data_IF_151990261796
#
_entry.id   IF_151990261796
#
_cell.length_a   1.000
_cell.length_b   1.000
_cell.length_c   1.000
_cell.angle_alpha   90.00
_cell.angle_beta   90.00
_cell.angle_gamma   90.00
#
_symmetry.space_group_name_H-M   'P 1'
#
loop_
_entity.id
_entity.type
_entity.pdbx_description
1 polymer ?
#
# COMPACT_ATOMS: atom_id res chain seq x y z
N UNK A 1 3.00 -12.53 -16.73
CA UNK A 1 1.37 -12.39 -16.65
C UNK A 1 0.15 -12.87 -16.31
N UNK A 2 0.49 -14.08 -16.21
CA UNK A 2 -0.96 -14.99 -14.98
C UNK A 2 -0.80 -14.25 -13.77
N UNK A 3 0.34 -13.86 -13.03
CA UNK A 3 -0.02 -12.59 -11.76
C UNK A 3 -0.86 -11.58 -12.08
N UNK A 4 -0.29 -11.13 -12.93
CA UNK A 4 -0.69 -9.52 -13.33
C UNK A 4 -2.48 -9.51 -13.74
N UNK A 5 -2.78 -10.43 -14.56
CA UNK A 5 -4.05 -10.25 -14.32
C UNK A 5 -5.15 -11.10 -13.69
N UNK A 6 -4.34 -11.88 -12.33
CA UNK A 6 -5.10 -11.79 -11.24
C UNK A 6 -5.23 -10.39 -10.26
N UNK A 7 -4.07 -9.82 -10.32
CA UNK A 7 -4.32 -8.43 -10.64
C UNK A 7 -4.92 -7.30 -10.46
N UNK A 8 -5.34 -7.64 -11.63
CA UNK A 8 -5.80 -6.81 -12.59
C UNK A 8 -7.60 -6.77 -12.04
N UNK A 9 -7.77 -8.03 -11.97
CA UNK A 9 -9.08 -8.66 -11.72
C UNK A 9 -9.89 -8.27 -9.92
N UNK A 10 -8.80 -8.03 -9.66
CA UNK A 10 -9.17 -8.06 -7.77
C UNK A 10 -9.16 -6.45 -7.72
N UNK A 11 -8.30 -5.80 -8.55
CA UNK A 11 -8.78 -3.80 -8.87
C UNK A 11 -9.57 -4.19 -8.85
N UNK A 12 -10.33 -4.50 -10.50
CA UNK A 12 -11.31 -4.34 -10.89
C UNK A 12 -12.59 -4.25 -9.85
N UNK A 13 -12.67 -5.51 -8.80
CA UNK A 13 -13.40 -5.49 -7.90
C UNK A 13 -13.82 -4.39 -6.85
N UNK A 14 -11.93 -4.22 -6.63
CA UNK A 14 -12.14 -3.06 -5.51
C UNK A 14 -12.87 -1.71 -5.81
N UNK A 15 -12.13 -1.40 -7.68
CA UNK A 15 -12.65 -0.26 -7.69
C UNK A 15 -14.13 -0.02 -8.91
N UNK A 16 -14.95 -1.20 -8.27
CA UNK A 16 -16.67 -1.08 -8.29
C UNK A 16 -17.05 -0.90 -6.90
N UNK A 17 -16.29 -1.58 -6.23
CA UNK A 17 -16.78 -1.13 -4.38
C UNK A 17 -16.29 0.78 -3.92
N UNK A 18 -15.49 1.34 -4.57
CA UNK A 18 -14.89 2.40 -4.49
C UNK A 18 -15.41 3.40 -5.12
N UNK A 19 -16.64 2.87 -6.24
CA UNK A 19 -17.44 3.95 -6.99
C UNK A 19 -17.92 5.48 -6.41
N UNK A 20 -18.64 5.03 -5.20
CA UNK A 20 -19.55 5.68 -4.21
C UNK A 20 -18.87 7.20 -3.55
N UNK A 21 -17.61 6.70 -3.31
CA UNK A 21 -16.42 7.05 -2.55
C UNK A 21 -15.64 8.28 -3.31
N UNK A 22 -15.91 9.35 -2.73
CA UNK A 22 -14.86 10.66 -3.43
C UNK A 22 -13.46 10.24 -3.91
N UNK A 23 -13.14 10.52 -4.80
CA UNK A 23 -11.74 10.17 -5.18
C UNK A 23 -11.01 10.92 -4.21
N UNK A 24 -10.83 11.95 -3.61
CA UNK A 24 -10.09 12.77 -2.62
C UNK A 24 -9.81 11.83 -1.31
N UNK A 25 -10.89 11.16 -1.08
CA UNK A 25 -10.73 10.34 0.31
C UNK A 25 -10.13 8.54 -0.20
N UNK A 26 -9.75 8.83 -0.96
CA UNK A 26 -9.06 6.96 -1.39
C UNK A 26 -7.86 7.50 -1.71
N UNK A 27 -7.13 6.63 -1.23
CA UNK A 27 -5.22 6.68 -1.86
C UNK A 27 -4.57 5.22 -1.82
N UNK A 28 -4.49 5.42 -3.05
CA UNK A 28 -4.12 3.73 -2.98
C UNK A 28 -2.49 3.47 -3.41
N UNK A 29 -1.98 2.65 -2.42
CA UNK A 29 -0.47 2.65 -2.35
C UNK A 29 -0.02 1.44 -2.92
N UNK A 30 1.54 1.17 -3.60
CA UNK A 30 2.27 0.08 -3.87
C UNK A 30 3.51 -0.03 -3.47
N UNK A 31 3.85 -1.43 -3.09
CA UNK A 31 5.11 -1.19 -2.04
C UNK A 31 6.21 -2.29 -2.46
N UNK A 32 6.87 -3.10 -2.24
CA UNK A 32 7.95 -3.48 -2.40
C UNK A 32 7.75 -4.63 -4.08
N UNK A 33 7.19 -5.46 -4.40
CA UNK A 33 6.65 -6.10 -5.73
C UNK A 33 6.35 -4.54 -7.12
N UNK A 34 5.71 -4.16 -6.64
CA UNK A 34 5.92 -2.74 -7.48
C UNK A 34 6.87 -2.06 -7.80
N UNK A 35 7.75 -1.81 -6.54
CA UNK A 35 8.68 -0.94 -6.39
C UNK A 35 9.95 -1.79 -7.36
N UNK A 36 10.38 -3.34 -7.14
CA UNK A 36 11.42 -4.20 -7.65
C UNK A 36 10.85 -4.44 -9.00
N UNK A 37 9.58 -4.48 -9.01
CA UNK A 37 9.08 -5.39 -10.58
C UNK A 37 9.56 -4.18 -12.03
N UNK A 38 10.23 -4.39 -12.87
CA UNK A 38 10.83 -3.01 -13.92
C UNK A 38 9.42 -3.65 -14.70
N UNK A 39 8.99 -2.59 -15.73
CA UNK A 39 8.11 -2.15 -16.19
C UNK A 39 6.91 -2.24 -15.55
N UNK A 40 6.84 -1.29 -14.58
CA UNK A 40 5.47 -1.05 -13.67
C UNK A 40 4.85 -0.31 -14.91
N UNK A 41 5.20 0.67 -15.59
CA UNK A 41 4.41 1.92 -15.71
C UNK A 41 3.06 1.39 -16.68
N UNK A 42 3.42 0.18 -17.87
CA UNK A 42 1.87 -0.50 -18.22
C UNK A 42 1.01 -1.06 -17.17
N UNK A 43 1.50 -1.33 -16.51
CA UNK A 43 1.21 -2.08 -15.59
C UNK A 43 0.30 -1.54 -14.39
N UNK A 44 1.10 -0.15 -13.86
CA UNK A 44 0.16 0.47 -12.99
C UNK A 44 -1.10 1.64 -13.85
N UNK A 45 -0.72 1.91 -14.99
CA UNK A 45 -1.61 2.66 -15.62
C UNK A 45 -2.47 1.61 -16.35
N UNK A 46 -2.71 0.78 -16.35
CA UNK A 46 -3.66 -0.60 -16.65
C UNK A 46 -4.62 -0.31 -15.07
N UNK A 47 -3.30 -0.62 -14.31
CA UNK A 47 -4.17 -1.13 -12.65
C UNK A 47 -4.84 0.11 -12.30
N UNK A 48 -3.92 1.18 -12.56
CA UNK A 48 -4.78 2.45 -12.28
C UNK A 48 -6.44 2.91 -12.68
N UNK A 49 -6.43 2.56 -13.90
CA UNK A 49 -7.98 2.43 -15.05
C UNK A 49 -8.98 1.81 -14.52
N UNK A 50 -8.32 0.16 -13.85
CA UNK A 50 -9.46 -0.45 -13.64
C UNK A 50 -9.57 -0.39 -12.33
N UNK A 51 -8.59 0.15 -11.34
CA UNK A 51 -9.62 0.29 -9.89
C UNK A 51 -10.04 2.08 -9.89
N UNK A 52 -10.03 2.91 -11.17
CA UNK A 52 -10.15 4.42 -11.03
C UNK A 52 -9.82 5.00 -10.10
N UNK A 53 -8.75 5.03 -9.67
CA UNK A 53 -8.08 5.89 -9.24
C UNK A 53 -6.63 5.52 -9.28
N UNK A 54 -5.55 6.23 -9.16
CA UNK A 54 -4.21 6.04 -9.28
C UNK A 54 -3.16 5.74 -8.34
N UNK A 55 -1.94 5.00 -8.56
CA UNK A 55 -1.47 4.19 -7.45
C UNK A 55 -0.51 4.43 -7.40
N UNK A 56 -0.38 4.74 -6.02
CA UNK A 56 1.25 5.60 -6.14
C UNK A 56 1.89 4.63 -5.42
N UNK A 57 3.13 4.44 -6.08
CA UNK A 57 4.54 3.52 -5.39
C UNK A 57 5.15 4.16 -4.49
N UNK A 58 5.27 3.75 -3.23
CA UNK A 58 5.66 4.41 -2.31
C UNK A 58 6.94 3.46 -1.63
N UNK A 59 8.25 4.45 -1.12
CA UNK A 59 9.45 3.84 -0.83
C UNK A 59 9.14 2.83 0.39
N UNK A 60 10.17 2.09 0.57
CA UNK A 60 10.08 1.34 1.87
C UNK A 60 10.24 2.43 3.19
N UNK A 61 10.57 3.46 3.35
CA UNK A 61 10.77 4.50 4.38
C UNK A 61 9.24 4.70 5.12
N UNK A 62 8.52 4.94 4.12
CA UNK A 62 7.30 5.49 3.45
C UNK A 62 6.18 4.57 3.78
N UNK A 63 6.67 3.31 3.48
CA UNK A 63 5.51 2.05 4.16
C UNK A 63 5.73 1.56 5.26
N UNK A 64 7.24 1.80 5.93
CA UNK A 64 7.38 1.98 7.66
C UNK A 64 6.75 2.92 8.31
N UNK A 65 6.87 4.20 7.46
CA UNK A 65 6.31 4.88 8.87
C UNK A 65 4.79 5.05 8.19
N UNK A 66 3.86 4.88 7.60
CA UNK A 66 2.37 4.70 7.71
C UNK A 66 1.96 3.54 8.20
N UNK A 67 2.67 2.04 8.39
CA UNK A 67 2.05 1.48 9.67
C UNK A 67 2.96 1.43 11.05
N UNK A 68 3.80 1.91 10.95
CA UNK A 68 4.05 2.20 12.40
C UNK A 68 2.65 3.41 12.83
N UNK A 69 2.03 4.79 11.92
CA UNK A 69 1.54 5.18 12.22
C UNK A 69 -0.14 4.44 12.13
N UNK A 70 -0.51 3.53 11.37
CA UNK A 70 -1.40 2.90 11.99
C UNK A 70 -1.94 2.04 13.13
N UNK A 71 -0.07 1.21 13.79
CA UNK A 71 -0.14 0.54 14.80
C UNK A 71 -0.24 1.29 15.94
N UNK A 72 0.08 2.72 15.98
CA UNK A 72 0.35 4.11 17.03
C UNK A 72 -1.36 4.27 17.09
N UNK A 73 -2.06 4.63 15.94
CA UNK A 73 -3.77 4.70 16.00
C UNK A 73 -4.20 4.04 17.11
N UNK A 74 -4.09 2.71 16.41
CA UNK A 74 -5.02 1.60 16.66
C UNK A 74 -4.54 1.15 18.30
N UNK A 75 -3.30 1.06 18.62
CA UNK A 75 -3.23 0.41 19.87
C UNK A 75 -2.68 1.91 21.02
N UNK A 76 -3.21 2.72 20.83
CA UNK A 76 -2.90 4.26 21.51
C UNK A 76 -1.42 4.29 21.85
N UNK A 77 -1.14 5.62 22.17
CA UNK A 77 0.98 5.95 22.42
C UNK A 77 1.12 5.21 23.93
N UNK A 78 2.35 4.69 23.43
CA UNK A 78 3.19 3.46 24.27
C UNK A 78 3.16 4.06 25.57
N UNK A 79 3.76 3.50 26.18
CA UNK A 79 4.16 3.86 27.85
C UNK A 79 5.70 4.09 27.77
N UNK A 80 6.57 3.71 26.75
CA UNK A 80 7.88 4.06 26.10
C UNK A 80 8.33 3.74 24.88
N UNK A 81 9.20 3.76 24.64
CA UNK A 81 9.35 3.30 22.84
C UNK A 81 8.95 1.95 22.29
N UNK A 82 7.74 2.12 20.99
CA UNK A 82 7.74 1.00 20.01
C UNK A 82 8.50 0.61 19.38
N UNK A 83 9.00 -0.36 19.27
CA UNK A 83 9.04 -1.63 18.24
C UNK A 83 8.48 -2.15 17.15
N UNK A 84 8.00 -1.36 15.96
CA UNK A 84 7.02 -2.31 15.28
C UNK A 84 7.75 -3.17 14.06
N UNK A 85 7.09 -4.51 13.65
CA UNK A 85 7.98 -5.28 12.83
C UNK A 85 6.86 -5.66 11.88
N UNK A 86 6.75 -5.07 10.65
CA UNK A 86 5.96 -5.85 9.55
C UNK A 86 7.13 -6.86 8.43
N UNK A 87 6.19 -8.07 8.56
CA UNK A 87 6.76 -9.18 7.34
C UNK A 87 6.08 -9.00 6.68
N UNK A 88 6.60 -8.61 5.42
CA UNK A 88 5.66 -8.69 4.22
C UNK A 88 6.12 -9.78 3.60
N UNK A 89 5.80 -10.27 2.07
CA UNK A 89 6.51 -11.40 1.02
C UNK A 89 7.68 -11.25 0.64
N UNK A 90 7.75 -9.67 0.36
CA UNK A 90 8.89 -9.06 -0.54
C UNK A 90 9.79 -8.11 0.02
N UNK A 91 9.35 -7.41 1.17
CA UNK A 91 10.32 -6.45 2.41
C UNK A 91 9.56 -6.83 3.78
N UNK A 92 10.44 -6.47 5.28
CA UNK A 92 10.27 -6.54 6.24
C UNK A 92 10.97 -4.99 6.68
N UNK A 93 9.81 -4.48 7.25
CA UNK A 93 9.99 -3.29 7.94
C UNK A 93 9.84 -3.40 9.61
N UNK A 94 11.29 -2.33 9.96
CA UNK A 94 11.53 -2.47 11.28
C UNK A 94 11.49 -0.95 11.57
N UNK A 95 10.58 -0.37 12.54
CA UNK A 95 10.41 0.91 13.16
C UNK A 95 10.12 0.97 14.25
N UNK A 96 11.42 1.84 14.67
CA UNK A 96 11.37 2.53 16.75
C UNK A 96 10.60 3.94 16.38
N UNK A 97 9.83 3.96 17.26
CA UNK A 97 9.13 5.38 17.51
C UNK A 97 8.31 5.67 19.23
N UNK A 98 8.64 6.78 19.59
CA UNK A 98 8.18 6.97 20.66
C UNK A 98 6.58 7.51 21.28
N UNK A 99 5.38 7.55 20.09
CA UNK A 99 4.64 8.40 20.18
C UNK A 99 4.10 9.09 19.19
#
# INVERSE_FOLDING_TARGET
PEAQQRALETLRRFGDRLRDIPPQHIRAVGTYTLRRGFRAVDFLEQAGQVLGHPIEVISGQEEARLIYRGVSFTLGPPANRRLVFDIGGGSSEIVLGDG
#
